data_IF_479244703990
#
_entry.id   IF_479244703990
#
_cell.length_a   1.000
_cell.length_b   1.000
_cell.length_c   1.000
_cell.angle_alpha   90.00
_cell.angle_beta   90.00
_cell.angle_gamma   90.00
#
_symmetry.space_group_name_H-M   'P 1'
#
loop_
_entity.id
_entity.type
_entity.pdbx_description
1 polymer ?
#
# COMPACT_ATOMS: atom_id res chain seq x y z
N UNK A 1 14.82 -8.91 38.00
CA UNK A 1 13.57 -9.60 36.45
C UNK A 1 12.73 -8.37 36.66
N UNK A 2 12.24 -7.71 37.43
CA UNK A 2 10.81 -7.08 36.86
C UNK A 2 11.67 -5.34 36.71
N UNK A 3 13.11 -5.04 36.91
CA UNK A 3 13.54 -3.75 35.85
C UNK A 3 14.01 -4.30 34.89
N UNK A 4 14.79 -5.08 34.60
CA UNK A 4 15.06 -6.26 33.42
C UNK A 4 13.68 -6.58 32.51
N UNK A 5 12.54 -6.59 33.19
CA UNK A 5 11.30 -6.80 31.93
C UNK A 5 10.73 -5.09 31.09
N UNK A 6 11.19 -4.60 32.27
CA UNK A 6 10.66 -2.86 32.35
C UNK A 6 11.75 -2.38 31.31
N UNK A 7 12.62 -2.39 31.18
CA UNK A 7 13.85 -2.13 30.86
C UNK A 7 13.73 -2.66 28.93
N UNK A 8 13.37 -3.77 28.68
CA UNK A 8 13.72 -4.46 27.72
C UNK A 8 12.14 -4.55 26.73
N UNK A 9 11.28 -4.13 27.45
CA UNK A 9 9.84 -3.98 26.90
C UNK A 9 9.82 -2.33 26.65
N UNK A 10 10.24 -1.56 27.31
CA UNK A 10 10.06 -0.26 27.00
C UNK A 10 11.17 0.15 25.97
N UNK A 11 12.30 -0.73 26.01
CA UNK A 11 13.40 -0.07 24.37
C UNK A 11 12.63 -1.13 23.38
N UNK A 12 11.87 -2.24 23.32
CA UNK A 12 11.08 -2.69 22.43
C UNK A 12 10.06 -1.75 21.96
N UNK A 13 9.02 -1.40 22.67
CA UNK A 13 8.12 0.08 22.76
C UNK A 13 8.33 1.15 21.72
N UNK A 14 9.41 1.71 22.61
CA UNK A 14 10.24 3.02 21.65
C UNK A 14 10.52 2.83 20.28
N UNK A 15 10.87 1.49 20.22
CA UNK A 15 10.79 1.11 18.05
C UNK A 15 9.67 1.74 17.55
N UNK A 16 9.02 0.99 18.34
CA UNK A 16 7.26 1.35 17.33
C UNK A 16 6.53 2.39 17.62
N UNK A 17 6.38 3.09 18.75
CA UNK A 17 5.73 3.92 18.93
C UNK A 17 6.64 5.48 18.28
N UNK A 18 5.72 6.59 18.09
CA UNK A 18 6.82 7.84 17.50
C UNK A 18 5.81 8.97 18.58
N UNK A 19 6.89 10.12 18.89
CA UNK A 19 6.39 11.26 19.05
C UNK A 19 6.66 11.04 20.93
N UNK A 20 5.22 11.15 21.61
CA UNK A 20 5.32 11.61 22.74
C UNK A 20 5.63 10.59 23.95
N UNK A 21 5.20 9.44 23.16
CA UNK A 21 5.09 7.91 23.73
C UNK A 21 6.40 7.14 23.61
N UNK A 22 7.27 7.73 22.21
CA UNK A 22 8.53 7.19 22.30
C UNK A 22 9.85 7.88 23.33
N UNK A 23 9.24 9.14 23.68
CA UNK A 23 10.16 9.35 24.80
C UNK A 23 9.95 9.11 25.91
N UNK A 24 8.42 8.88 26.45
CA UNK A 24 8.53 8.13 27.33
C UNK A 24 9.27 6.59 27.61
N UNK A 25 9.08 5.88 26.90
CA UNK A 25 9.63 4.87 26.96
C UNK A 25 11.05 4.85 26.62
N UNK A 26 11.94 5.89 25.80
CA UNK A 26 13.36 6.03 26.14
C UNK A 26 13.79 6.11 27.53
N UNK A 27 12.93 7.31 28.24
CA UNK A 27 13.13 7.34 30.00
C UNK A 27 13.24 6.48 30.40
N UNK A 28 11.80 5.64 30.62
CA UNK A 28 11.80 4.18 31.19
C UNK A 28 12.68 3.42 30.93
N UNK A 29 12.85 2.82 29.51
CA UNK A 29 14.21 2.14 29.60
C UNK A 29 15.33 2.17 29.94
N UNK A 30 16.02 3.91 29.41
CA UNK A 30 17.07 4.65 30.43
C UNK A 30 16.82 4.12 31.85
N UNK A 31 16.11 4.78 32.43
CA UNK A 31 15.75 4.61 34.32
C UNK A 31 15.83 3.21 34.62
N UNK A 32 15.69 2.04 33.55
CA UNK A 32 15.18 0.67 34.25
C UNK A 32 17.26 0.05 34.03
N UNK A 33 18.02 0.65 32.95
CA UNK A 33 19.13 0.09 32.10
C UNK A 33 20.38 0.74 33.09
N UNK A 34 19.96 2.09 33.61
CA UNK A 34 21.03 2.48 34.57
C UNK A 34 20.76 1.46 35.83
N UNK A 35 19.34 1.44 36.45
CA UNK A 35 19.28 0.27 37.51
C UNK A 35 19.98 -1.32 37.28
N UNK A 36 19.31 -1.71 36.75
CA UNK A 36 19.88 -3.16 35.97
C UNK A 36 21.40 -3.80 35.64
N UNK A 37 21.61 -2.43 34.90
CA UNK A 37 23.55 -2.77 34.27
C UNK A 37 24.60 -1.89 34.81
N UNK A 38 23.79 -0.80 35.40
CA UNK A 38 24.99 -0.50 36.33
C UNK A 38 25.11 -0.32 37.77
N UNK A 39 24.23 -0.16 38.45
CA UNK A 39 23.98 -0.87 39.75
C UNK A 39 23.73 -2.44 39.61
N UNK A 40 23.12 -3.31 39.92
CA UNK A 40 22.94 -4.47 39.80
C UNK A 40 24.09 -5.45 39.35
N UNK A 41 24.45 -5.23 37.82
CA UNK A 41 25.14 -5.80 37.29
C UNK A 41 24.97 -6.81 36.57
N UNK A 42 23.54 -7.39 36.60
CA UNK A 42 22.79 -8.38 36.15
C UNK A 42 22.37 -8.41 34.53
N UNK A 43 23.54 -8.73 33.35
CA UNK A 43 23.28 -8.77 32.57
C UNK A 43 22.63 -10.11 32.06
N UNK A 44 22.93 -11.31 32.30
CA UNK A 44 21.97 -12.71 32.04
C UNK A 44 20.71 -12.74 32.39
N UNK A 45 20.32 -11.68 33.30
CA UNK A 45 18.48 -11.37 33.46
C UNK A 45 17.82 -10.79 31.90
N UNK A 46 18.75 -9.56 32.09
CA UNK A 46 18.75 -8.85 30.75
C UNK A 46 18.12 -9.65 29.27
N UNK A 47 19.50 -10.73 28.87
CA UNK A 47 19.02 -11.20 27.74
C UNK A 47 18.02 -12.33 27.50
N UNK A 48 17.35 -12.87 29.11
CA UNK A 48 16.03 -13.62 29.24
C UNK A 48 14.67 -13.01 29.29
N UNK A 49 15.02 -11.76 29.62
CA UNK A 49 13.76 -10.76 29.65
C UNK A 49 13.79 -9.93 28.55
N UNK A 50 14.39 -9.88 27.59
CA UNK A 50 14.38 -9.01 26.42
C UNK A 50 13.53 -10.22 25.34
N UNK A 51 13.61 -11.57 25.57
CA UNK A 51 13.10 -12.79 24.75
C UNK A 51 11.88 -12.58 25.18
N UNK A 52 11.37 -12.40 26.14
CA UNK A 52 10.23 -12.60 27.10
C UNK A 52 8.98 -11.74 26.57
N UNK A 53 10.21 -9.98 26.56
CA UNK A 53 9.52 -8.92 26.16
C UNK A 53 8.82 -8.63 24.81
N UNK A 54 9.99 -9.38 23.75
CA UNK A 54 9.50 -9.38 22.47
C UNK A 54 8.83 -10.07 22.29
N UNK A 55 7.98 -11.48 22.83
CA UNK A 55 7.34 -12.26 22.52
C UNK A 55 5.70 -11.13 23.16
N UNK A 56 6.22 -10.89 23.89
CA UNK A 56 4.52 -10.33 25.06
C UNK A 56 4.09 -9.36 24.12
N UNK A 57 5.58 -8.38 23.63
CA UNK A 57 4.67 -7.15 22.67
C UNK A 57 4.63 -7.51 21.16
N UNK A 58 4.74 -8.80 20.96
CA UNK A 58 3.84 -9.26 19.79
C UNK A 58 2.86 -9.96 19.88
N UNK A 59 3.03 -10.37 20.68
CA UNK A 59 0.95 -10.63 21.27
C UNK A 59 0.40 -9.40 21.50
N UNK A 60 0.85 -8.31 21.94
CA UNK A 60 0.15 -7.19 22.64
C UNK A 60 0.00 -6.55 21.03
N UNK A 61 0.81 -6.08 19.87
CA UNK A 61 0.22 -5.93 18.51
C UNK A 61 -0.34 -6.36 18.28
N UNK A 62 -0.22 -8.38 18.01
CA UNK A 62 -1.40 -8.77 17.52
C UNK A 62 -2.69 -8.50 17.94
N UNK A 63 -2.94 -8.76 19.48
CA UNK A 63 -4.22 -9.19 19.59
C UNK A 63 -4.95 -7.44 20.47
N UNK A 64 -3.67 -6.51 20.92
CA UNK A 64 -4.47 -5.39 21.61
C UNK A 64 -4.18 -4.10 21.33
N UNK A 65 -2.91 -4.21 20.13
CA UNK A 65 -3.15 -2.73 19.18
C UNK A 65 -3.87 -2.72 18.15
N UNK A 66 -4.09 -3.28 17.35
CA UNK A 66 -5.36 -3.20 15.76
C UNK A 66 -6.31 -2.78 16.55
N UNK A 67 -6.96 -2.13 15.19
CA UNK A 67 -8.83 -2.00 15.61
C UNK A 67 -9.24 -3.20 14.68
N UNK A 68 -9.99 -3.44 16.43
CA UNK A 68 -11.14 -4.28 15.94
C UNK A 68 -12.52 -4.51 14.95
N UNK A 69 -12.28 -5.06 13.66
CA UNK A 69 -12.98 -4.01 12.73
C UNK A 69 -14.15 -5.59 12.38
N UNK A 70 -15.71 -5.35 13.20
CA UNK A 70 -16.66 -5.96 13.23
C UNK A 70 -17.36 -5.20 12.15
N UNK A 71 -18.16 -6.53 11.55
CA UNK A 71 -19.51 -5.41 11.04
C UNK A 71 -20.71 -5.94 11.99
N UNK A 72 -21.51 -5.05 12.02
CA UNK A 72 -22.74 -4.97 12.97
C UNK A 72 -23.85 -5.44 12.21
N UNK A 73 -24.95 -6.08 12.98
CA UNK A 73 -26.36 -6.05 11.91
C UNK A 73 -26.74 -4.57 12.37
N UNK A 74 -27.29 -4.32 11.30
CA UNK A 74 -28.05 -2.93 10.81
C UNK A 74 -29.12 -3.44 10.72
N UNK A 75 -30.43 -2.33 11.03
CA UNK A 75 -31.71 -1.97 10.23
C UNK A 75 -31.73 -1.43 8.88
N UNK A 76 -32.41 -1.86 7.75
CA UNK A 76 -32.10 -1.09 6.83
C UNK A 76 -32.81 0.41 6.80
N UNK A 77 -31.98 1.36 5.99
CA UNK A 77 -32.98 2.41 6.61
C UNK A 77 -33.64 2.82 5.27
N UNK A 78 -34.38 4.08 5.07
CA UNK A 78 -35.46 4.70 4.00
C UNK A 78 -35.08 4.16 2.35
N UNK A 79 -34.83 3.61 1.89
CA UNK A 79 -34.70 3.21 0.62
C UNK A 79 -34.44 4.52 -0.52
N UNK A 80 -32.84 4.46 -1.12
CA UNK A 80 -32.96 5.53 -1.65
C UNK A 80 -32.61 5.09 -2.93
N UNK A 81 -32.78 5.75 -3.72
CA UNK A 81 -32.96 5.13 -5.25
C UNK A 81 -31.02 5.43 -6.12
N UNK A 82 -30.64 6.08 -5.25
CA UNK A 82 -29.25 6.49 -5.63
C UNK A 82 -28.60 5.80 -5.59
N UNK A 83 -27.05 5.27 -6.49
CA UNK A 83 -26.40 4.14 -6.38
C UNK A 83 -25.03 4.72 -5.53
N UNK A 84 -24.19 3.94 -4.98
CA UNK A 84 -23.44 4.13 -3.86
C UNK A 84 -22.25 3.54 -4.40
N UNK A 85 -21.10 3.92 -5.18
CA UNK A 85 -19.79 3.31 -5.19
C UNK A 85 -18.71 3.73 -4.44
N UNK A 86 -18.61 2.45 -3.98
CA UNK A 86 -17.08 2.56 -2.97
C UNK A 86 -16.33 2.30 -3.79
N UNK A 87 -15.32 3.33 -3.61
CA UNK A 87 -14.03 3.01 -4.19
C UNK A 87 -12.84 2.21 -2.45
N UNK A 88 -12.59 1.07 -2.90
CA UNK A 88 -11.84 0.63 -1.62
C UNK A 88 -10.23 0.04 -2.75
N UNK A 89 -9.55 0.80 -1.36
CA UNK A 89 -7.96 0.50 -1.59
C UNK A 89 -7.53 0.02 0.34
N UNK A 90 -6.46 -0.02 0.29
CA UNK A 90 -5.69 0.01 1.37
C UNK A 90 -5.75 0.92 2.04
N UNK A 91 -5.77 2.30 2.23
CA UNK A 91 -5.99 2.97 3.28
C UNK A 91 -4.47 3.34 3.96
N UNK A 92 -4.24 4.65 3.70
CA UNK A 92 -2.95 4.96 4.57
C UNK A 92 -3.20 6.16 5.09
N UNK A 93 -2.89 6.69 6.71
CA UNK A 93 -3.23 7.97 7.34
C UNK A 93 -1.74 8.65 6.85
N UNK A 94 -2.14 10.29 7.11
CA UNK A 94 -1.18 10.88 6.25
C UNK A 94 -0.05 10.82 7.20
N UNK A 95 -0.15 10.64 8.95
CA UNK A 95 0.95 9.93 9.80
C UNK A 95 0.94 9.25 10.32
N UNK A 96 1.94 8.65 11.11
CA UNK A 96 2.14 7.17 11.13
C UNK A 96 1.21 7.31 12.37
N UNK A 97 0.05 6.38 12.05
CA UNK A 97 -0.79 5.60 13.23
C UNK A 97 -0.24 4.22 13.27
N UNK A 98 0.03 4.11 14.40
CA UNK A 98 0.39 2.80 15.20
C UNK A 98 -0.82 1.74 15.00
N UNK A 99 -1.89 1.87 15.41
CA UNK A 99 -3.07 0.98 15.27
C UNK A 99 -3.52 0.55 13.65
N UNK A 100 -3.39 1.35 13.03
CA UNK A 100 -3.64 1.22 11.75
C UNK A 100 -2.73 0.40 11.21
N UNK A 101 -1.53 1.05 11.62
CA UNK A 101 0.05 -0.14 11.06
C UNK A 101 0.02 -1.49 11.39
N UNK A 102 -0.61 -1.54 12.34
CA UNK A 102 -0.70 -2.84 13.05
C UNK A 102 -1.89 -3.72 12.89
N UNK A 103 -2.87 -2.94 12.35
CA UNK A 103 -4.06 -3.33 11.99
C UNK A 103 -3.73 -4.29 10.64
N UNK A 104 -2.89 -3.45 9.44
CA UNK A 104 -2.48 -4.03 8.46
C UNK A 104 -1.56 -5.29 8.70
N UNK A 105 -0.22 -5.22 9.44
CA UNK A 105 0.51 -5.92 9.83
C UNK A 105 -0.19 -7.23 9.68
N UNK A 106 -1.33 -7.57 10.48
CA UNK A 106 -2.02 -8.67 11.42
C UNK A 106 -2.76 -8.95 10.12
N UNK A 107 -3.55 -8.20 9.56
CA UNK A 107 -4.01 -8.93 8.17
C UNK A 107 -3.40 -9.41 6.88
N UNK A 108 -2.12 -8.20 6.84
CA UNK A 108 -1.43 -8.96 6.00
C UNK A 108 -0.55 -10.18 6.27
N UNK A 109 0.10 -10.53 7.45
CA UNK A 109 0.95 -11.57 7.88
C UNK A 109 -0.03 -12.22 8.78
N UNK A 110 -0.81 -12.43 9.28
CA UNK A 110 -1.50 -13.37 10.47
C UNK A 110 -1.00 -13.68 11.03
N UNK A 111 -0.97 -14.67 11.64
CA UNK A 111 -0.23 -15.37 13.08
C UNK A 111 0.79 -14.93 13.10
N UNK A 112 1.92 -14.97 12.09
CA UNK A 112 3.28 -14.56 11.13
C UNK A 112 3.45 -13.27 11.92
N UNK A 113 2.39 -12.51 12.22
CA UNK A 113 2.42 -10.87 12.95
C UNK A 113 3.51 -10.95 14.44
N UNK A 114 2.48 -12.20 15.40
CA UNK A 114 3.35 -12.55 16.49
C UNK A 114 4.89 -12.70 16.77
N UNK A 115 5.36 -12.60 15.48
CA UNK A 115 7.35 -13.12 15.57
C UNK A 115 7.41 -11.76 14.47
N UNK A 116 7.09 -11.06 13.85
CA UNK A 116 7.29 -10.25 12.95
C UNK A 116 7.06 -8.96 13.49
N UNK A 117 5.49 -8.81 14.18
CA UNK A 117 5.06 -7.62 14.35
C UNK A 117 5.85 -6.68 14.96
N UNK A 118 6.61 -6.16 15.76
CA UNK A 118 7.70 -5.47 15.83
C UNK A 118 8.51 -4.79 15.43
N UNK A 119 9.18 -5.47 14.58
CA UNK A 119 9.86 -5.29 12.87
C UNK A 119 9.38 -4.56 11.90
N UNK A 120 8.33 -5.00 11.61
CA UNK A 120 7.11 -4.47 10.77
C UNK A 120 6.98 -3.37 10.91
N UNK A 121 6.41 -2.67 12.34
CA UNK A 121 6.08 -1.77 12.71
C UNK A 121 7.06 -0.59 12.70
N UNK A 122 8.26 -0.96 13.53
CA UNK A 122 9.10 -0.47 13.16
C UNK A 122 9.82 0.22 11.76
N UNK A 123 9.94 -0.63 10.67
CA UNK A 123 9.81 -0.44 9.54
C UNK A 123 9.02 1.14 8.75
N UNK A 124 7.33 0.34 9.21
CA UNK A 124 6.66 1.76 8.75
C UNK A 124 7.03 2.72 9.42
N UNK A 125 7.00 3.37 11.28
CA UNK A 125 7.88 4.40 11.85
C UNK A 125 8.81 5.14 10.97
N UNK A 126 9.84 3.87 10.72
CA UNK A 126 11.28 4.59 9.74
C UNK A 126 10.62 5.12 8.11
N UNK A 127 9.74 4.80 7.20
CA UNK A 127 9.45 5.39 6.26
C UNK A 127 8.89 6.64 6.49
N UNK A 128 7.81 6.72 7.62
CA UNK A 128 7.38 7.97 7.91
C UNK A 128 8.30 8.79 8.43
N UNK A 129 9.13 8.47 9.28
CA UNK A 129 10.34 9.29 9.66
C UNK A 129 11.17 9.81 8.86
N UNK A 130 11.47 9.16 7.43
CA UNK A 130 12.24 9.25 6.39
C UNK A 130 11.92 10.28 5.72
N UNK A 131 10.79 9.59 5.14
CA UNK A 131 10.04 10.80 4.11
C UNK A 131 9.00 11.50 4.51
N UNK A 132 8.25 11.78 5.56
CA UNK A 132 7.69 12.91 6.63
C UNK A 132 6.12 12.01 6.51
N UNK A 133 5.10 12.29 5.23
CA UNK A 133 4.33 12.25 5.23
C UNK A 133 3.26 11.64 4.21
N UNK A 134 2.32 11.06 3.73
CA UNK A 134 1.38 9.84 3.11
C UNK A 134 0.67 10.74 2.71
N UNK A 135 0.60 11.06 1.57
CA UNK A 135 -0.84 11.31 0.24
C UNK A 135 -1.68 10.87 -0.30
N UNK A 136 -1.49 9.40 0.53
CA UNK A 136 -2.47 8.42 0.20
C UNK A 136 -3.76 8.98 0.15
N UNK A 137 -4.23 9.46 0.88
CA UNK A 137 -5.58 9.21 1.52
C UNK A 137 -5.80 11.25 0.78
N UNK A 138 -5.27 11.67 0.08
CA UNK A 138 -5.25 13.02 -0.64
C UNK A 138 -5.44 12.91 -2.43
N UNK A 139 -4.53 11.71 -2.66
CA UNK A 139 -4.78 11.24 -4.05
C UNK A 139 -6.32 10.33 -4.13
N UNK A 140 -6.61 9.60 -2.87
CA UNK A 140 -7.58 8.60 -3.39
C UNK A 140 -8.94 9.30 -3.41
N UNK A 141 -9.15 10.81 -2.38
CA UNK A 141 -10.08 11.66 -2.62
C UNK A 141 -10.20 12.63 -3.49
N UNK A 142 -8.61 12.80 -4.49
CA UNK A 142 -8.67 13.41 -5.72
C UNK A 142 -9.48 12.53 -7.05
N UNK A 143 -9.20 11.41 -6.68
CA UNK A 143 -9.94 10.06 -7.48
C UNK A 143 -11.63 10.39 -7.47
N UNK A 144 -11.81 10.24 -5.95
CA UNK A 144 -13.57 10.23 -5.64
C UNK A 144 -13.76 11.82 -6.36
N UNK A 145 -12.93 13.26 -6.07
CA UNK A 145 -13.74 14.24 -6.84
C UNK A 145 -13.93 14.04 -8.04
N UNK A 146 -12.95 13.85 -8.67
CA UNK A 146 -12.56 13.73 -10.68
C UNK A 146 -14.10 12.82 -11.02
N UNK A 147 -14.21 11.50 -9.84
CA UNK A 147 -15.14 10.50 -10.96
C UNK A 147 -16.82 11.10 -10.20
N UNK A 148 -17.01 12.35 -9.37
CA UNK A 148 -17.97 12.71 -9.14
C UNK A 148 -18.32 13.47 -10.61
N UNK A 149 -17.07 14.13 -10.92
CA UNK A 149 -17.66 15.33 -11.90
C UNK A 149 -18.03 14.81 -13.47
N UNK A 150 -17.56 13.16 -13.64
CA UNK A 150 -18.03 12.48 -14.70
C UNK A 150 -19.29 11.92 -14.71
N UNK A 151 -19.37 11.38 -13.64
CA UNK A 151 -20.98 10.55 -13.19
C UNK A 151 -21.86 11.59 -12.71
N UNK A 152 -23.28 11.27 -12.72
CA UNK A 152 -23.93 12.21 -12.72
C UNK A 152 -24.62 11.85 -11.52
N UNK A 153 -25.57 12.82 -10.83
CA UNK A 153 -26.02 13.32 -9.69
C UNK A 153 -26.92 11.64 -9.05
N UNK A 154 -27.04 10.84 -9.66
CA UNK A 154 -27.63 9.29 -9.42
C UNK A 154 -26.31 8.42 -8.79
N UNK A 155 -24.97 8.87 -8.79
CA UNK A 155 -24.20 8.19 -7.81
C UNK A 155 -23.26 8.86 -7.14
N UNK A 156 -23.17 8.01 -6.17
CA UNK A 156 -22.63 9.11 -4.31
C UNK A 156 -21.21 8.08 -4.42
N UNK A 157 -20.59 8.49 -4.59
CA UNK A 157 -18.97 8.03 -4.72
C UNK A 157 -18.30 8.48 -3.09
N UNK A 158 -17.59 7.10 -2.61
CA UNK A 158 -17.17 7.17 -0.87
C UNK A 158 -16.13 6.61 -1.69
N UNK A 159 -15.08 7.16 -0.71
CA UNK A 159 -13.16 5.88 -0.20
C UNK A 159 -13.71 5.53 0.71
N UNK A 160 -13.31 3.85 0.69
CA UNK A 160 -13.13 3.07 2.06
C UNK A 160 -11.92 2.33 2.22
N UNK A 161 -11.33 1.99 3.28
CA UNK A 161 -10.36 1.47 3.10
C UNK A 161 -10.05 0.19 3.59
N UNK A 162 -8.82 -0.99 3.93
CA UNK A 162 -9.28 -1.67 4.10
C UNK A 162 -8.25 -1.62 5.33
N UNK A 163 -7.23 -0.93 5.67
CA UNK A 163 -6.21 -0.92 7.19
C UNK A 163 -6.52 0.44 7.85
N UNK A 164 -7.25 1.55 6.81
CA UNK A 164 -7.46 2.80 7.51
C UNK A 164 -9.10 3.23 7.86
N UNK A 165 -9.44 4.17 8.84
CA UNK A 165 -10.67 4.64 8.64
C UNK A 165 -11.08 5.37 7.63
N UNK A 166 -12.21 5.50 6.85
CA UNK A 166 -13.42 4.53 7.09
C UNK A 166 -12.87 3.27 6.56
N UNK A 167 -13.33 2.40 7.42
CA UNK A 167 -13.15 0.39 7.37
C UNK A 167 -14.33 0.22 6.35
N UNK A 168 -13.56 -0.48 5.46
CA UNK A 168 -14.53 -0.83 4.30
C UNK A 168 -16.13 -1.61 5.07
N UNK A 169 -16.02 -2.32 6.01
CA UNK A 169 -17.27 -2.72 7.01
C UNK A 169 -18.39 -1.63 7.38
N UNK A 170 -17.25 -0.52 8.48
CA UNK A 170 -18.37 0.66 8.53
C UNK A 170 -18.94 0.92 7.33
N UNK A 171 -18.16 1.31 6.17
CA UNK A 171 -19.11 2.05 5.37
C UNK A 171 -19.94 1.37 4.52
N UNK A 172 -19.94 -0.09 4.78
CA UNK A 172 -21.29 -1.21 4.12
C UNK A 172 -22.33 -0.92 5.28
N UNK A 173 -22.36 -0.80 6.82
CA UNK A 173 -23.10 -0.90 7.39
C UNK A 173 -23.71 0.67 7.56
N UNK A 174 -23.15 1.50 7.45
CA UNK A 174 -23.82 2.97 7.03
C UNK A 174 -24.26 3.11 5.78
N UNK A 175 -23.87 2.55 4.43
CA UNK A 175 -24.57 2.63 3.38
C UNK A 175 -26.10 1.43 3.28
N UNK A 176 -25.86 0.51 4.33
CA UNK A 176 -27.32 -0.29 4.37
C UNK A 176 -28.18 0.37 5.63
N UNK A 177 -27.74 0.99 6.29
CA UNK A 177 -28.40 1.96 7.70
C UNK A 177 -29.24 3.78 6.38
N UNK A 178 -28.36 3.57 5.61
CA UNK A 178 -29.10 4.72 4.96
C UNK A 178 -30.00 4.55 4.06
N UNK A 179 -29.65 2.82 3.64
CA UNK A 179 -31.44 2.34 2.87
C UNK A 179 -30.49 2.98 1.56
N UNK A 180 -29.19 2.15 0.97
CA UNK A 180 -28.88 1.85 -0.55
C UNK A 180 -29.22 0.81 -1.00
N UNK A 181 -29.55 0.93 -2.07
CA UNK A 181 -30.09 -0.49 -2.43
C UNK A 181 -29.22 -0.96 -3.63
N UNK A 182 -28.47 -0.24 -4.13
CA UNK A 182 -27.53 -0.60 -5.20
C UNK A 182 -25.46 0.33 -5.19
N UNK A 183 -25.09 -0.84 -4.90
CA UNK A 183 -23.93 -0.93 -4.45
C UNK A 183 -23.14 -0.99 -5.76
N UNK A 184 -21.85 -0.17 -6.36
CA UNK A 184 -21.10 -0.98 -6.83
C UNK A 184 -19.60 -0.32 -6.07
N UNK A 185 -19.16 -1.71 -5.80
CA UNK A 185 -17.46 -2.11 -5.57
C UNK A 185 -16.91 -1.61 -6.14
N UNK A 186 -16.11 -0.85 -6.17
CA UNK A 186 -15.09 -0.74 -6.86
C UNK A 186 -12.98 -0.75 -6.36
N UNK A 187 -13.16 -2.37 -5.93
CA UNK A 187 -11.51 -2.48 -5.84
C UNK A 187 -10.29 -1.88 -6.58
N UNK A 188 -9.70 -0.80 -5.71
CA UNK A 188 -8.62 -0.12 -6.59
C UNK A 188 -7.23 -0.52 -6.36
N UNK A 189 -7.12 -1.74 -6.99
CA UNK A 189 -6.22 -3.19 -7.06
C UNK A 189 -5.85 -3.04 -8.54
N UNK A 190 -4.71 -3.36 -8.65
CA UNK A 190 -4.20 -3.58 -10.33
C UNK A 190 -4.26 -5.07 -10.41
N UNK A 191 -3.92 -5.77 -9.60
CA UNK A 191 -3.91 -7.32 -9.71
C UNK A 191 -4.83 -7.90 -8.46
N UNK A 192 -4.88 -9.13 -8.29
CA UNK A 192 -5.96 -9.93 -7.93
C UNK A 192 -5.62 -10.44 -6.59
N UNK A 193 -3.76 -9.99 -6.07
CA UNK A 193 -3.41 -10.04 -5.16
C UNK A 193 -3.36 -9.92 -3.77
N UNK A 194 -2.75 -9.98 -2.71
CA UNK A 194 -2.67 -10.05 -1.24
C UNK A 194 -4.18 -9.23 -0.62
N UNK A 195 -3.84 -7.81 -1.04
CA UNK A 195 -4.50 -7.05 -0.59
C UNK A 195 -6.27 -7.41 -1.32
N UNK A 196 -5.73 -7.53 -2.56
CA UNK A 196 -7.75 -8.13 -3.14
C UNK A 196 -8.43 -9.35 -2.19
N UNK A 197 -6.97 -10.36 -1.84
CA UNK A 197 -7.80 -11.51 -1.10
C UNK A 197 -7.95 -11.09 0.05
N UNK A 198 -7.59 -9.90 0.61
CA UNK A 198 -8.22 -9.72 2.20
C UNK A 198 -9.01 -8.96 2.05
N UNK A 199 -9.59 -8.18 1.14
CA UNK A 199 -10.96 -7.66 0.30
C UNK A 199 -11.73 -8.48 0.11
N UNK A 200 -11.60 -9.54 -0.84
CA UNK A 200 -12.50 -10.43 -0.86
C UNK A 200 -13.00 -11.19 0.48
N UNK A 201 -12.22 -12.12 1.21
CA UNK A 201 -12.17 -12.64 2.64
C UNK A 201 -12.96 -11.59 3.23
N UNK A 202 -13.00 -10.70 3.21
CA UNK A 202 -13.52 -9.30 4.23
C UNK A 202 -15.44 -9.37 3.74
N UNK A 203 -15.27 -9.01 2.43
CA UNK A 203 -16.49 -8.71 1.61
C UNK A 203 -17.64 -9.77 2.28
N UNK A 204 -17.03 -11.24 1.84
CA UNK A 204 -17.83 -12.81 2.09
C UNK A 204 -18.04 -13.09 3.58
N UNK A 205 -16.88 -12.22 3.97
CA UNK A 205 -17.81 -12.25 5.92
C UNK A 205 -18.98 -11.37 6.00
N UNK A 206 -19.26 -10.06 5.19
CA UNK A 206 -20.46 -9.55 5.55
C UNK A 206 -21.23 -10.17 5.54
N UNK A 207 -21.94 -11.12 4.07
CA UNK A 207 -23.08 -11.48 4.42
C UNK A 207 -24.84 -10.54 3.66
N UNK A 208 -23.75 -9.58 2.58
CA UNK A 208 -25.01 -8.85 2.56
C UNK A 208 -26.20 -9.83 2.04
N UNK A 209 -26.58 -10.91 1.42
CA UNK A 209 -27.47 -11.65 1.18
C UNK A 209 -28.57 -10.86 1.98
N UNK A 210 -28.40 -11.38 3.81
CA UNK A 210 -29.14 -10.94 4.33
C UNK A 210 -29.64 -9.30 4.51
N UNK A 211 -29.20 -8.43 3.74
CA UNK A 211 -29.71 -7.22 4.06
C UNK A 211 -30.63 -6.69 3.16
N UNK A 212 -31.73 -7.76 2.30
CA UNK A 212 -32.43 -7.42 0.75
C UNK A 212 -31.58 -6.07 -0.15
N UNK A 213 -30.27 -6.10 -0.28
CA UNK A 213 -30.16 -5.17 -1.35
C UNK A 213 -30.15 -5.81 -2.57
N UNK A 214 -30.80 -4.83 -3.38
CA UNK A 214 -31.47 -4.84 -4.65
C UNK A 214 -30.12 -5.42 -5.50
N UNK A 215 -29.10 -4.79 -5.50
CA UNK A 215 -27.55 -4.81 -6.44
C UNK A 215 -26.64 -4.68 -5.87
N UNK A 216 -25.52 -5.19 -5.45
CA UNK A 216 -24.42 -5.12 -5.46
C UNK A 216 -23.46 -5.78 -6.31
N UNK A 217 -22.60 -5.08 -7.05
CA UNK A 217 -21.40 -5.76 -8.20
C UNK A 217 -20.49 -5.17 -7.54
N UNK A 218 -19.09 -5.89 -7.58
CA UNK A 218 -18.03 -5.94 -7.73
C UNK A 218 -17.29 -5.83 -8.80
N UNK A 219 -16.24 -4.85 -9.24
CA UNK A 219 -16.09 -4.29 -10.16
C UNK A 219 -14.66 -5.67 -10.16
N UNK A 220 -14.06 -5.98 -11.28
CA UNK A 220 -12.77 -6.58 -11.86
C UNK A 220 -11.52 -5.90 -11.10
N UNK A 221 -10.47 -6.41 -10.70
CA UNK A 221 -8.87 -5.64 -11.03
C UNK A 221 -8.57 -5.21 -12.08
N UNK A 222 -7.65 -3.76 -12.31
CA UNK A 222 -7.24 -3.34 -13.46
C UNK A 222 -6.25 -4.12 -14.13
N UNK A 223 -5.65 -5.15 -13.90
CA UNK A 223 -4.65 -5.94 -14.36
C UNK A 223 -4.99 -6.06 -16.14
N UNK A 224 -6.25 -6.14 -16.50
CA UNK A 224 -6.02 -6.23 -17.83
C UNK A 224 -6.49 -4.92 -18.48
N UNK A 225 -6.70 -4.23 -17.73
CA UNK A 225 -6.66 -2.79 -18.74
C UNK A 225 -5.35 -2.46 -19.76
N UNK A 226 -5.97 -2.54 -21.00
CA UNK A 226 -4.98 -1.75 -22.21
C UNK A 226 -5.53 -0.21 -22.12
N UNK A 227 -6.07 0.63 -21.31
CA UNK A 227 -6.03 2.24 -21.29
C UNK A 227 -4.89 2.30 -20.12
N UNK A 228 -4.70 2.08 -19.02
CA UNK A 228 -3.99 1.83 -18.02
C UNK A 228 -2.32 1.80 -18.52
N UNK A 229 -2.00 0.61 -19.38
CA UNK A 229 -0.80 -0.06 -19.89
C UNK A 229 -0.26 1.27 -20.70
N UNK A 230 -1.43 1.76 -22.11
CA UNK A 230 -0.81 2.66 -22.77
C UNK A 230 -0.93 3.91 -21.88
N UNK A 231 -1.49 4.49 -20.77
CA UNK A 231 -0.77 5.69 -20.39
C UNK A 231 0.80 5.73 -19.83
N UNK A 232 1.36 4.36 -18.98
CA UNK A 232 2.40 4.28 -18.38
C UNK A 232 3.24 4.30 -19.94
N UNK A 233 2.99 3.93 -20.89
CA UNK A 233 3.68 3.88 -22.31
C UNK A 233 3.42 5.17 -22.82
N UNK A 234 2.88 6.26 -22.64
CA UNK A 234 2.55 7.48 -23.13
C UNK A 234 3.68 8.49 -22.02
N UNK A 235 3.38 8.55 -20.81
CA UNK A 235 4.36 8.95 -19.93
C UNK A 235 5.65 8.70 -20.01
N UNK A 236 6.01 7.31 -20.41
CA UNK A 236 7.14 6.87 -20.62
C UNK A 236 7.88 7.55 -21.78
N UNK A 237 7.30 7.72 -23.33
CA UNK A 237 7.89 7.69 -24.22
C UNK A 237 8.08 9.18 -24.33
N UNK A 238 6.95 10.15 -23.60
CA UNK A 238 7.05 11.70 -23.79
C UNK A 238 8.42 11.96 -22.98
N UNK A 239 9.08 11.43 -22.25
CA UNK A 239 9.82 11.65 -21.34
C UNK A 239 11.28 10.80 -21.80
N UNK A 240 11.08 10.10 -22.74
CA UNK A 240 12.26 9.37 -23.87
C UNK A 240 12.72 9.88 -24.66
N UNK A 241 11.84 11.29 -25.04
CA UNK A 241 11.95 11.72 -26.44
C UNK A 241 12.85 13.26 -25.79
N UNK A 242 13.34 13.47 -24.71
CA UNK A 242 14.35 14.10 -23.98
C UNK A 242 15.68 13.51 -23.84
N UNK A 243 15.77 11.99 -23.83
CA UNK A 243 17.13 11.65 -23.83
C UNK A 243 18.15 11.61 -25.54
N UNK A 244 19.17 12.11 -25.53
CA UNK A 244 20.42 12.05 -26.57
C UNK A 244 20.64 10.89 -27.01
N UNK A 245 21.38 9.40 -26.43
CA UNK A 245 21.80 8.70 -26.63
C UNK A 245 21.16 7.36 -26.19
N UNK A 246 19.97 7.36 -25.99
CA UNK A 246 19.27 6.21 -25.12
C UNK A 246 18.98 5.84 -23.77
N UNK A 247 17.54 5.18 -23.27
CA UNK A 247 16.92 5.32 -22.34
C UNK A 247 16.85 3.39 -21.74
N UNK A 248 16.84 4.01 -20.20
CA UNK A 248 16.61 2.89 -19.58
C UNK A 248 15.31 2.71 -18.84
N UNK A 249 14.43 1.78 -19.01
CA UNK A 249 13.29 1.24 -17.99
C UNK A 249 12.91 0.25 -17.42
N UNK A 250 13.24 0.37 -16.12
CA UNK A 250 12.67 -0.33 -14.91
C UNK A 250 11.68 -0.75 -14.41
N UNK A 251 10.59 -1.38 -15.03
CA UNK A 251 9.70 -1.58 -14.76
C UNK A 251 9.29 -3.02 -13.28
N UNK A 252 9.37 -2.58 -12.29
CA UNK A 252 9.26 -3.35 -10.79
C UNK A 252 8.14 -3.83 -10.90
N UNK A 253 8.00 -5.01 -10.71
CA UNK A 253 6.90 -5.97 -10.01
C UNK A 253 6.86 -6.26 -8.26
N UNK A 254 5.75 -5.28 -8.01
CA UNK A 254 5.28 -5.91 -6.13
C UNK A 254 5.20 -7.55 -6.47
N UNK A 255 6.04 -8.23 -5.23
CA UNK A 255 5.87 -9.52 -5.18
C UNK A 255 4.68 -9.95 -4.25
N UNK A 256 3.60 -10.16 -4.81
CA UNK A 256 2.32 -10.69 -4.18
C UNK A 256 2.12 -12.03 -4.49
N UNK A 257 2.22 -12.60 -3.51
CA UNK A 257 2.14 -14.11 -3.50
C UNK A 257 1.07 -15.58 -4.19
N UNK A 258 0.42 -14.59 -4.30
CA UNK A 258 -0.68 -15.41 -5.09
C UNK A 258 -1.42 -15.09 -6.88
N UNK A 259 -0.63 -14.05 -7.20
CA UNK A 259 -1.19 -13.71 -8.72
C UNK A 259 0.06 -12.92 -9.03
N UNK A 260 1.59 -13.40 -8.83
CA UNK A 260 2.68 -12.86 -9.73
C UNK A 260 2.26 -13.04 -11.17
N UNK A 261 1.75 -13.91 -12.05
CA UNK A 261 1.29 -13.80 -13.03
C UNK A 261 0.14 -12.21 -14.09
N UNK A 262 -0.32 -12.33 -12.94
CA UNK A 262 -1.15 -10.80 -13.51
C UNK A 262 -0.54 -9.69 -13.21
N UNK A 263 0.67 -9.52 -12.35
CA UNK A 263 2.21 -8.51 -12.28
C UNK A 263 2.99 -8.73 -13.65
N UNK A 264 3.23 -10.10 -13.97
CA UNK A 264 3.57 -10.21 -14.98
C UNK A 264 3.36 -9.60 -16.65
N UNK A 265 1.97 -10.52 -16.67
CA UNK A 265 1.67 -9.67 -17.62
C UNK A 265 0.65 -8.23 -18.17
N UNK A 266 0.46 -7.63 -16.88
CA UNK A 266 0.57 -6.19 -17.13
C UNK A 266 1.79 -5.50 -17.42
N UNK A 267 2.84 -6.03 -16.53
CA UNK A 267 4.44 -5.50 -16.84
C UNK A 267 4.71 -5.55 -18.75
N UNK A 268 4.25 -6.88 -19.12
CA UNK A 268 4.92 -7.04 -19.88
C UNK A 268 4.05 -6.50 -21.40
N UNK A 269 2.75 -5.92 -21.13
CA UNK A 269 1.74 -5.70 -21.61
C UNK A 269 2.03 -4.06 -21.63
N UNK A 270 3.07 -3.74 -21.16
CA UNK A 270 3.71 -1.87 -20.70
C UNK A 270 4.66 -2.14 -21.45
N UNK A 271 5.42 -2.86 -21.61
CA UNK A 271 6.78 -3.35 -22.07
C UNK A 271 6.31 -3.21 -23.79
N UNK A 272 5.85 -4.32 -24.43
CA UNK A 272 4.85 -4.35 -25.66
C UNK A 272 4.63 -3.23 -26.07
N UNK A 273 3.97 -2.30 -25.55
CA UNK A 273 3.55 -0.90 -26.45
C UNK A 273 4.36 0.05 -26.18
N UNK A 274 5.13 -0.30 -25.55
CA UNK A 274 6.43 0.90 -25.38
C UNK A 274 7.08 0.51 -26.92
N UNK A 275 8.05 -0.32 -26.75
CA UNK A 275 8.80 -1.37 -27.93
C UNK A 275 8.16 -1.94 -29.28
N UNK A 276 6.25 -1.41 -29.24
CA UNK A 276 5.78 -1.19 -30.77
C UNK A 276 6.12 0.17 -31.17
N UNK A 277 5.92 0.99 -30.48
CA UNK A 277 5.83 2.76 -30.94
C UNK A 277 7.47 2.78 -31.13
N UNK A 278 8.61 2.15 -30.84
CA UNK A 278 10.11 2.77 -30.55
C UNK A 278 10.21 2.56 -31.75
N UNK A 279 10.67 3.70 -32.48
CA UNK A 279 10.94 4.15 -33.78
C UNK A 279 12.23 4.24 -33.99
N UNK A 280 12.68 5.78 -32.71
CA UNK A 280 13.90 6.83 -33.26
C UNK A 280 14.84 6.46 -32.14
N UNK A 281 14.69 6.16 -31.17
CA UNK A 281 15.12 6.08 -29.59
C UNK A 281 15.71 4.41 -29.24
N UNK A 282 16.93 4.22 -28.90
CA UNK A 282 17.05 3.39 -28.06
C UNK A 282 16.86 3.07 -27.01
N UNK A 283 15.80 2.27 -26.36
CA UNK A 283 15.39 1.95 -25.07
C UNK A 283 15.40 0.66 -24.71
N UNK A 284 15.47 0.34 -23.49
CA UNK A 284 16.06 -1.13 -23.27
C UNK A 284 15.25 -0.80 -21.35
N UNK A 285 14.19 -2.36 -22.00
CA UNK A 285 12.97 -2.70 -21.10
C UNK A 285 13.73 -3.99 -19.75
N UNK A 286 13.88 -3.67 -18.72
CA UNK A 286 13.49 -4.83 -17.38
C UNK A 286 12.75 -4.79 -16.64
N UNK A 287 12.43 -6.48 -16.34
CA UNK A 287 10.96 -6.25 -15.31
C UNK A 287 10.89 -7.33 -14.51
N UNK A 288 12.35 -6.77 -13.26
CA UNK A 288 12.71 -7.19 -12.06
C UNK A 288 11.65 -6.98 -11.35
N UNK A 289 11.65 -8.12 -10.47
CA UNK A 289 10.43 -8.21 -9.49
C UNK A 289 11.64 -8.40 -7.93
N UNK A 290 10.54 -7.53 -7.20
CA UNK A 290 10.68 -7.58 -5.75
C UNK A 290 10.46 -8.59 -5.08
N UNK A 291 11.74 -9.93 -5.27
CA UNK A 291 11.22 -11.13 -4.34
C UNK A 291 12.24 -10.91 -3.19
N UNK A 292 12.63 -11.55 -2.21
CA UNK A 292 13.05 -11.36 -1.07
C UNK A 292 14.39 -10.64 -1.22
N UNK A 293 15.11 -10.01 -2.51
CA UNK A 293 15.94 -9.79 -2.87
C UNK A 293 16.22 -8.90 -3.57
N UNK A 294 16.33 -7.27 -2.99
CA UNK A 294 16.13 -6.17 -4.30
C UNK A 294 17.09 -6.29 -4.53
N UNK A 295 18.69 -6.65 -4.96
CA UNK A 295 19.41 -7.07 -5.66
C UNK A 295 19.21 -7.37 -6.90
N UNK A 296 18.05 -8.32 -8.09
CA UNK A 296 17.78 -8.15 -9.12
C UNK A 296 17.34 -6.63 -9.64
N UNK A 297 16.95 -6.05 -8.86
CA UNK A 297 16.30 -4.75 -9.27
C UNK A 297 17.60 -3.49 -9.30
N UNK A 298 18.45 -4.12 -8.14
CA UNK A 298 20.07 -3.11 -8.31
C UNK A 298 20.58 -3.40 -9.96
N UNK A 299 20.56 -5.06 -9.70
CA UNK A 299 21.36 -5.01 -10.91
C UNK A 299 20.59 -4.93 -12.68
N UNK A 300 19.23 -5.24 -12.30
CA UNK A 300 18.61 -4.79 -13.43
C UNK A 300 18.94 -3.05 -13.83
N UNK A 301 19.02 -2.29 -12.84
CA UNK A 301 19.39 -0.73 -13.16
C UNK A 301 20.91 -0.68 -13.50
N UNK A 302 22.06 -0.79 -12.83
CA UNK A 302 23.31 -1.30 -12.87
C UNK A 302 23.65 -2.46 -14.45
N UNK A 303 23.08 -3.16 -14.90
CA UNK A 303 23.12 -3.29 -16.08
C UNK A 303 22.77 -2.51 -17.50
N UNK A 304 21.35 -1.47 -16.84
CA UNK A 304 21.28 -0.56 -17.83
C UNK A 304 21.95 0.85 -17.74
N UNK A 305 23.15 1.06 -16.97
CA UNK A 305 23.65 2.03 -16.79
C UNK A 305 24.70 1.12 -17.73
N UNK A 306 25.66 0.42 -16.97
CA UNK A 306 26.38 0.05 -18.28
C UNK A 306 26.41 -0.05 -19.61
N UNK A 307 25.45 -0.17 -20.12
CA UNK A 307 24.63 -0.06 -21.51
C UNK A 307 25.21 1.29 -22.26
N UNK A 308 25.06 2.12 -21.35
CA UNK A 308 25.56 3.55 -21.42
C UNK A 308 24.33 4.42 -22.10
N UNK A 309 23.04 4.39 -20.94
CA UNK A 309 21.85 5.48 -20.96
C UNK A 309 22.05 6.41 -20.63
N UNK A 310 21.33 7.79 -20.95
CA UNK A 310 21.62 8.65 -20.76
C UNK A 310 20.61 9.32 -19.06
N UNK A 311 19.26 8.24 -20.03
CA UNK A 311 18.15 8.44 -18.42
C UNK A 311 17.48 7.21 -18.39
N UNK A 312 17.13 7.22 -16.80
CA UNK A 312 16.55 5.76 -16.39
C UNK A 312 15.40 6.38 -15.75
N UNK A 313 14.49 5.47 -16.15
CA UNK A 313 12.88 5.84 -15.86
C UNK A 313 12.61 4.35 -15.00
N UNK A 314 12.40 4.50 -13.56
CA UNK A 314 11.86 3.73 -13.12
C UNK A 314 10.25 3.89 -12.53
N UNK A 315 9.15 2.88 -12.32
CA UNK A 315 8.34 2.78 -12.50
C UNK A 315 8.01 1.59 -11.96
N UNK A 316 6.48 1.30 -10.71
CA UNK A 316 5.78 0.66 -9.99
C UNK A 316 4.27 0.30 -10.83
N UNK A 317 4.26 -0.46 -12.31
CA UNK A 317 2.58 -0.50 -12.45
C UNK A 317 1.89 -1.03 -12.18
N UNK A 318 2.10 -1.84 -11.36
CA UNK A 318 1.16 -2.56 -10.01
C UNK A 318 0.82 -1.77 -8.97
N UNK A 319 1.66 -0.46 -8.92
CA UNK A 319 0.92 0.04 -7.56
C UNK A 319 -0.24 1.81 -8.56
N UNK A 320 -1.39 1.48 -8.17
CA UNK A 320 -2.05 2.53 -8.20
C UNK A 320 -2.25 3.81 -7.54
N UNK A 321 -2.33 3.73 -6.31
CA UNK A 321 -1.56 4.95 -5.38
C UNK A 321 -0.55 4.32 -4.74
N UNK A 322 0.58 5.54 -4.49
CA UNK A 322 1.99 4.99 -3.75
C UNK A 322 1.50 5.06 -2.23
N UNK A 323 2.18 4.26 -2.07
CA UNK A 323 1.85 4.39 0.02
C UNK A 323 3.42 4.85 0.28
N UNK A 324 3.12 4.90 1.69
CA UNK A 324 4.92 5.09 2.42
C UNK A 324 5.66 3.64 2.08
N UNK A 325 5.42 2.67 1.87
CA UNK A 325 6.21 1.60 1.43
C UNK A 325 6.85 1.47 0.27
N UNK A 326 6.46 1.86 -0.92
CA UNK A 326 6.20 2.19 -2.15
C UNK A 326 7.18 3.21 -2.39
N UNK A 327 7.41 4.26 -2.01
CA UNK A 327 7.75 5.18 -2.00
C UNK A 327 9.06 4.68 -1.31
N UNK A 328 9.22 4.70 -0.30
CA UNK A 328 10.65 4.35 0.38
C UNK A 328 11.14 3.11 0.29
N UNK A 329 10.57 2.13 -1.10
CA UNK A 329 11.19 1.03 -1.68
C UNK A 329 12.51 1.64 -2.63
N UNK A 330 11.65 2.77 -3.78
CA UNK A 330 12.30 3.59 -4.92
C UNK A 330 13.29 4.32 -4.33
N UNK A 331 13.25 5.03 -3.31
CA UNK A 331 13.98 5.65 -2.27
C UNK A 331 15.20 4.83 -1.81
N UNK A 332 14.98 3.78 -1.51
CA UNK A 332 16.29 3.10 -0.97
C UNK A 332 16.90 2.40 -1.93
N UNK A 333 16.08 1.87 -2.83
CA UNK A 333 17.29 0.96 -4.07
C UNK A 333 17.82 2.25 -4.88
N UNK A 334 17.20 2.94 -5.23
CA UNK A 334 18.04 3.94 -5.72
C UNK A 334 18.76 5.26 -5.48
N UNK A 335 18.68 5.67 -4.45
CA UNK A 335 19.77 6.64 -4.22
C UNK A 335 20.88 6.20 -3.21
N UNK A 336 21.30 5.04 -3.22
CA UNK A 336 22.91 4.96 -3.52
C UNK A 336 23.44 3.92 -4.75
N UNK A 337 22.46 3.71 -5.74
CA UNK A 337 22.89 3.76 -6.98
C UNK A 337 23.70 4.89 -7.40
N UNK A 338 25.47 4.29 -7.83
CA UNK A 338 26.00 5.61 -8.59
C UNK A 338 25.51 5.22 -10.03
N UNK A 339 25.10 6.71 -10.34
CA UNK A 339 23.81 6.75 -11.81
C UNK A 339 24.91 7.75 -12.67
N UNK A 340 26.30 8.28 -12.39
CA UNK A 340 27.36 8.87 -13.07
C UNK A 340 26.61 10.05 -13.10
N UNK A 341 26.89 10.68 -14.72
CA UNK A 341 25.79 11.89 -15.77
C UNK A 341 24.24 11.11 -15.63
N UNK A 342 23.34 9.84 -15.48
CA UNK A 342 22.44 9.76 -15.80
C UNK A 342 21.64 10.24 -15.40
N UNK A 343 20.15 10.78 -16.04
CA UNK A 343 18.87 11.06 -15.24
C UNK A 343 18.67 10.47 -14.88
N UNK A 344 18.09 10.24 -13.94
CA UNK A 344 17.04 9.35 -12.92
C UNK A 344 15.44 10.28 -13.00
N UNK A 345 14.32 9.21 -13.16
CA UNK A 345 12.93 9.63 -13.11
C UNK A 345 12.49 8.33 -12.50
N UNK A 346 11.72 8.88 -11.39
CA UNK A 346 10.09 7.58 -10.87
C UNK A 346 9.10 8.08 -11.66
N UNK A 347 8.51 7.32 -12.25
CA UNK A 347 7.20 7.47 -13.03
C UNK A 347 6.18 7.37 -12.29
N UNK A 348 5.67 8.61 -11.38
CA UNK A 348 4.80 8.38 -10.17
C UNK A 348 3.32 8.30 -10.33
N UNK A 349 2.80 7.45 -9.36
CA UNK A 349 1.65 6.97 -10.65
C UNK A 349 0.49 8.39 -10.02
N UNK A 350 0.48 9.55 -9.19
CA UNK A 350 -0.21 10.46 -9.13
C UNK A 350 -0.71 10.79 -10.42
N UNK A 351 0.56 11.25 -11.10
CA UNK A 351 0.02 11.35 -12.82
C UNK A 351 -0.40 10.72 -13.19
N UNK A 352 -1.41 9.79 -13.20
CA UNK A 352 -2.02 9.15 -13.64
C UNK A 352 -3.66 8.93 -13.38
N UNK A 353 -3.91 9.80 -12.01
CA UNK A 353 -4.94 9.92 -11.55
C UNK A 353 -6.19 10.09 -12.44
N UNK A 354 -6.06 10.94 -13.50
CA UNK A 354 -7.06 11.15 -14.70
C UNK A 354 -7.35 9.87 -15.33
N UNK A 355 -6.53 9.03 -15.50
CA UNK A 355 -6.80 7.87 -16.47
C UNK A 355 -7.35 6.99 -15.86
N UNK A 356 -6.96 6.74 -14.31
CA UNK A 356 -7.92 5.89 -13.13
C UNK A 356 -9.34 6.01 -13.11
N UNK A 357 -9.45 7.56 -12.85
CA UNK A 357 -10.99 8.32 -13.33
C UNK A 357 -11.60 7.69 -14.40
N UNK A 358 -11.22 7.87 -15.86
CA UNK A 358 -11.70 7.80 -16.73
C UNK A 358 -11.88 6.34 -17.00
N UNK A 359 -10.95 5.01 -16.47
CA UNK A 359 -11.47 3.64 -16.56
C UNK A 359 -11.96 3.45 -15.76
N UNK A 360 -12.45 4.31 -14.79
CA UNK A 360 -13.57 3.54 -13.70
C UNK A 360 -15.03 4.18 -13.89
N UNK A 361 -14.53 5.21 -14.92
CA UNK A 361 -16.11 5.64 -15.31
C UNK A 361 -16.16 4.96 -16.34
N UNK A 362 -15.87 4.40 -17.19
CA UNK A 362 -16.38 3.57 -18.40
C UNK A 362 -16.43 2.26 -17.44
N UNK A 363 -15.96 1.61 -16.13
CA UNK A 363 -16.18 0.60 -15.91
C UNK A 363 -17.74 0.62 -15.58
N UNK A 364 -17.89 1.76 -14.44
CA UNK A 364 -18.80 1.95 -13.95
C UNK A 364 -20.50 1.77 -14.73
N UNK A 365 -20.04 2.42 -15.73
CA UNK A 365 -21.23 3.41 -16.47
C UNK A 365 -21.50 1.82 -17.99
N UNK A 366 -20.88 0.85 -18.23
CA UNK A 366 -21.26 -0.28 -18.45
C UNK A 366 -22.09 -1.37 -17.25
N UNK A 367 -21.60 -1.49 -15.90
CA UNK A 367 -22.90 -2.02 -14.69
C UNK A 367 -24.09 -1.53 -15.12
N UNK A 368 -24.07 -0.22 -14.74
CA UNK A 368 -25.42 0.57 -15.34
C UNK A 368 -26.06 0.26 -16.12
N UNK A 369 -25.89 -0.15 -17.15
CA UNK A 369 -27.05 -0.44 -18.34
C UNK A 369 -27.15 -2.24 -17.97
#
# INVERSE_FOLDING_TARGET
MVMSILFTSSLILSFIFKGYFENIFIVLATIAFYKQIIIDRNYKSVVYTFIISFIGVNIFITFGLRNYISFKDVQPGIEKEETLVLLVSEGEDRSYNLKERATEVYYKEGYKSLFNGVVNLHNYKNYYSKLGSSDFKTESQEIVTKLEYQLDDSYIIENTYLYSEPYFENTIEEAVSQGYKNIIICPLFMTEGKDYEIFKNRYEKLNLISYNLTNVQILDSFYKSNNLALIYRNDILNKVKESESGAGVVLIGLQEHNNLEQDILFREKVKEYIEYEQKDIDIKIKLPLLENNKKDIIKSAEELLEYGIDTLYVALPTSIIDNMYTKSLVDNLFNNLDMGETKFYYVDPHKKIDSIVDELFTRISLMSK
#
